data_IF_806473903172
#
_entry.id   IF_806473903172
#
_cell.length_a   1.000
_cell.length_b   1.000
_cell.length_c   1.000
_cell.angle_alpha   90.00
_cell.angle_beta   90.00
_cell.angle_gamma   90.00
#
_symmetry.space_group_name_H-M   'P 1'
#
loop_
_entity.id
_entity.type
_entity.pdbx_description
1 polymer ?
#
# COMPACT_ATOMS: atom_id res chain seq x y z
N UNK A 1 -22.61 -22.38 -15.82
CA UNK A 1 -21.87 -21.22 -16.94
C UNK A 1 -22.24 -19.94 -16.34
N UNK A 2 -23.37 -19.43 -16.30
CA UNK A 2 -24.05 -17.77 -16.04
C UNK A 2 -23.00 -17.54 -14.35
N UNK A 3 -23.64 -18.21 -13.95
CA UNK A 3 -23.36 -17.77 -12.41
C UNK A 3 -21.49 -18.11 -12.18
N UNK A 4 -20.77 -18.89 -12.68
CA UNK A 4 -19.55 -19.16 -12.98
C UNK A 4 -19.24 -17.31 -13.95
N UNK A 5 -19.98 -16.52 -14.59
CA UNK A 5 -19.19 -15.69 -15.17
C UNK A 5 -19.50 -14.53 -14.32
N UNK A 6 -21.00 -14.67 -13.68
CA UNK A 6 -21.22 -13.37 -12.93
C UNK A 6 -20.26 -13.24 -11.41
N UNK A 7 -19.71 -14.53 -11.16
CA UNK A 7 -18.76 -14.94 -9.81
C UNK A 7 -17.16 -14.46 -10.53
N UNK A 8 -17.03 -14.55 -11.51
CA UNK A 8 -15.45 -14.06 -12.01
C UNK A 8 -15.60 -12.55 -12.36
N UNK A 9 -16.70 -11.77 -12.61
CA UNK A 9 -16.69 -10.24 -12.75
C UNK A 9 -16.65 -9.48 -11.65
N UNK A 10 -16.82 -10.07 -10.72
CA UNK A 10 -16.74 -9.47 -9.03
C UNK A 10 -15.23 -9.55 -9.09
N UNK A 11 -14.71 -10.57 -9.20
CA UNK A 11 -13.06 -10.86 -8.49
C UNK A 11 -12.60 -9.70 -9.36
N UNK A 12 -12.59 -9.04 -10.72
CA UNK A 12 -12.03 -8.16 -11.44
C UNK A 12 -12.58 -6.67 -11.42
N UNK A 13 -13.63 -6.50 -10.22
CA UNK A 13 -14.13 -5.07 -9.56
C UNK A 13 -12.83 -4.51 -8.66
N UNK A 14 -12.36 -4.90 -8.30
CA UNK A 14 -11.08 -4.55 -7.22
C UNK A 14 -10.62 -3.23 -7.71
N UNK A 15 -10.84 -2.21 -7.28
CA UNK A 15 -10.07 -0.66 -8.11
C UNK A 15 -8.89 -0.30 -7.00
N UNK A 16 -8.43 -0.26 -8.22
CA UNK A 16 -6.85 0.19 -8.01
C UNK A 16 -6.92 1.08 -6.53
N UNK A 17 -6.12 0.57 -5.56
CA UNK A 17 -5.38 1.31 -4.42
C UNK A 17 -3.91 2.13 -4.80
N UNK A 18 -4.54 3.17 -4.37
CA UNK A 18 -3.29 4.49 -4.50
C UNK A 18 -2.44 4.04 -3.37
N UNK A 19 -0.88 4.06 -3.60
CA UNK A 19 0.20 3.86 -2.74
C UNK A 19 0.56 5.43 -1.60
N UNK A 20 -0.20 5.59 -0.52
CA UNK A 20 0.65 6.53 -0.02
C UNK A 20 1.83 6.41 0.54
N UNK A 21 2.53 8.10 0.55
CA UNK A 21 4.24 8.18 1.53
C UNK A 21 3.75 6.98 2.77
N UNK A 22 5.22 6.81 3.06
CA UNK A 22 5.25 5.55 4.12
C UNK A 22 5.81 6.41 5.56
N UNK A 23 4.86 7.73 6.12
CA UNK A 23 5.22 8.50 7.19
C UNK A 23 6.70 9.12 7.44
N UNK A 24 7.47 9.53 6.32
CA UNK A 24 8.52 10.27 5.82
C UNK A 24 8.42 11.62 6.15
N UNK A 25 9.67 12.17 7.40
CA UNK A 25 9.95 13.70 7.04
C UNK A 25 10.05 14.50 6.09
N UNK A 26 9.79 15.43 6.14
CA UNK A 26 10.46 16.50 5.20
C UNK A 26 12.11 16.26 3.98
N UNK A 27 12.57 15.83 4.78
CA UNK A 27 14.02 14.83 4.26
C UNK A 27 14.35 13.24 3.64
N UNK A 28 12.34 12.65 3.71
CA UNK A 28 12.71 11.57 3.05
C UNK A 28 12.90 10.44 4.18
N UNK A 29 13.15 10.68 5.22
CA UNK A 29 13.34 9.49 6.06
C UNK A 29 12.60 9.02 7.39
N UNK A 30 12.78 7.94 8.23
CA UNK A 30 11.87 7.75 9.07
C UNK A 30 12.68 8.03 10.86
N UNK A 31 12.30 7.63 12.08
CA UNK A 31 12.70 7.55 13.00
C UNK A 31 12.14 5.88 13.05
N UNK A 32 12.87 5.31 13.78
CA UNK A 32 11.93 3.97 14.37
C UNK A 32 12.18 4.15 15.82
N UNK A 33 10.78 4.28 16.59
CA UNK A 33 10.99 4.66 17.91
C UNK A 33 11.59 3.24 18.64
N UNK A 34 11.65 1.92 18.21
CA UNK A 34 11.86 0.33 18.94
C UNK A 34 13.30 0.66 19.24
N UNK A 35 13.90 0.95 18.31
CA UNK A 35 15.52 0.86 17.57
C UNK A 35 16.71 2.41 18.59
N UNK A 36 15.53 3.39 18.01
CA UNK A 36 16.15 4.70 17.91
C UNK A 36 17.11 5.10 16.57
N UNK A 37 16.50 4.47 15.53
CA UNK A 37 17.18 4.08 14.26
C UNK A 37 17.16 5.67 13.45
N UNK A 38 17.48 6.20 12.87
CA UNK A 38 17.11 7.29 11.56
C UNK A 38 17.66 6.47 10.44
N UNK A 39 16.43 6.44 9.40
CA UNK A 39 16.59 5.72 8.11
C UNK A 39 15.54 6.35 6.82
N UNK A 40 16.44 6.69 6.10
CA UNK A 40 16.55 7.05 4.85
C UNK A 40 16.08 6.40 3.48
N UNK A 41 14.69 6.81 3.42
CA UNK A 41 14.00 6.33 2.25
C UNK A 41 14.69 6.34 0.55
N UNK A 42 15.22 6.64 0.00
CA UNK A 42 16.05 7.21 -0.86
C UNK A 42 16.68 5.89 -2.16
#
# INVERSE_FOLDING_TARGET
MKKLFAAMAVLFAVGSAMAHGGGLDKSGCHHNRKTGDYHCHR
#
